data_IF_491903380639
#
_entry.id   IF_491903380639
#
_cell.length_a   1.000
_cell.length_b   1.000
_cell.length_c   1.000
_cell.angle_alpha   90.00
_cell.angle_beta   90.00
_cell.angle_gamma   90.00
#
_symmetry.space_group_name_H-M   'P 1'
#
loop_
_entity.id
_entity.type
_entity.pdbx_description
1 polymer ?
#
# COMPACT_ATOMS: atom_id res chain seq x y z
N UNK A 1 -42.65 -2.06 -7.73
CA UNK A 1 -41.46 -1.69 -7.70
C UNK A 1 -40.85 -0.90 -6.59
N UNK A 2 -40.39 -1.75 -5.81
CA UNK A 2 -39.61 -1.01 -5.07
C UNK A 2 -37.82 -0.27 -5.56
N UNK A 3 -37.75 1.04 -6.50
CA UNK A 3 -36.75 1.51 -6.44
C UNK A 3 -35.85 1.52 -5.01
N UNK A 4 -34.92 0.86 -5.51
CA UNK A 4 -33.51 0.87 -4.53
C UNK A 4 -32.70 2.02 -4.70
N UNK A 5 -32.62 3.06 -3.83
CA UNK A 5 -32.04 4.34 -4.25
C UNK A 5 -30.29 3.68 -4.89
N UNK A 6 -30.34 3.88 -6.18
CA UNK A 6 -28.70 4.01 -6.53
C UNK A 6 -28.01 4.93 -5.78
N UNK A 7 -27.34 5.01 -5.06
CA UNK A 7 -27.23 6.22 -3.76
C UNK A 7 -25.32 6.26 -4.36
N UNK A 8 -25.52 6.83 -5.41
CA UNK A 8 -23.76 7.12 -6.57
C UNK A 8 -23.00 7.79 -5.30
N UNK A 9 -21.56 7.55 -4.85
CA UNK A 9 -20.94 7.64 -4.29
C UNK A 9 -20.78 9.32 -4.52
N UNK A 10 -20.89 9.80 -3.13
CA UNK A 10 -20.94 11.81 -2.93
C UNK A 10 -19.25 12.23 -3.30
N UNK A 11 -18.45 12.60 -3.87
CA UNK A 11 -17.57 13.18 -3.92
C UNK A 11 -17.36 14.66 -3.11
N UNK A 12 -16.09 14.89 -2.63
CA UNK A 12 -15.83 15.99 -1.54
C UNK A 12 -14.33 16.15 -2.48
N UNK A 13 -14.41 17.72 -1.74
CA UNK A 13 -12.91 18.18 -2.85
C UNK A 13 -11.94 18.80 -1.65
N UNK A 14 -10.64 18.73 -1.19
CA UNK A 14 -10.46 19.27 0.01
C UNK A 14 -10.06 21.11 -0.56
N UNK A 15 -9.98 22.11 0.39
CA UNK A 15 -9.18 22.57 0.08
C UNK A 15 -7.51 22.55 -0.40
N UNK A 16 -7.04 23.87 -0.93
CA UNK A 16 -5.78 23.33 -1.22
C UNK A 16 -4.40 23.42 0.36
N UNK A 17 -3.24 22.86 -0.07
CA UNK A 17 -2.50 22.50 1.08
C UNK A 17 -1.09 22.10 0.13
N UNK A 18 -0.31 22.69 1.02
CA UNK A 18 1.17 22.52 0.61
C UNK A 18 1.66 20.89 0.51
N UNK A 19 2.22 20.66 -0.77
CA UNK A 19 2.29 19.15 -1.51
C UNK A 19 2.99 18.52 -0.62
N UNK A 20 3.01 17.54 -0.02
CA UNK A 20 3.45 16.55 0.71
C UNK A 20 4.97 16.00 0.02
N UNK A 21 4.89 15.97 -1.26
CA UNK A 21 5.76 15.52 -2.15
C UNK A 21 6.97 16.47 -3.03
N UNK A 22 6.31 17.88 -3.73
CA UNK A 22 7.20 18.67 -4.25
C UNK A 22 6.98 19.75 -3.79
N UNK A 23 7.83 20.36 -3.39
CA UNK A 23 8.20 21.64 -2.84
C UNK A 23 8.12 22.91 -3.80
N UNK A 24 6.99 24.03 -3.10
CA UNK A 24 6.36 24.55 -4.05
C UNK A 24 4.96 24.57 -4.94
N UNK A 25 4.60 23.25 -4.16
CA UNK A 25 3.45 23.05 -5.25
C UNK A 25 2.44 22.94 -4.00
N UNK A 26 0.82 23.13 -5.04
CA UNK A 26 -0.14 22.60 -3.93
C UNK A 26 -0.72 21.29 -4.19
N UNK A 27 -1.49 20.14 -3.11
CA UNK A 27 -2.51 19.44 -3.41
C UNK A 27 -4.14 19.90 -2.74
N UNK A 28 -4.39 19.39 -3.96
CA UNK A 28 -6.09 18.98 -3.86
C UNK A 28 -6.28 17.67 -3.72
N UNK A 29 -7.32 17.53 -2.84
CA UNK A 29 -7.68 15.36 -3.41
C UNK A 29 -9.15 15.34 -3.06
N UNK A 30 -9.65 14.66 -4.47
CA UNK A 30 -11.47 14.78 -4.27
C UNK A 30 -11.33 13.10 -3.35
N UNK A 31 -11.94 12.71 -2.65
CA UNK A 31 -12.34 11.59 -2.17
C UNK A 31 -14.13 11.34 -1.72
N UNK A 32 -14.23 10.25 -1.48
CA UNK A 32 -15.61 9.44 -0.93
C UNK A 32 -15.03 8.67 0.15
N UNK A 33 -16.34 8.59 0.73
CA UNK A 33 -16.29 7.24 1.81
C UNK A 33 -16.62 5.96 1.70
N UNK A 34 -16.00 4.95 2.15
CA UNK A 34 -15.82 3.64 1.29
C UNK A 34 -17.11 2.84 2.85
N UNK A 35 -18.30 2.69 2.93
CA UNK A 35 -19.32 2.29 4.08
C UNK A 35 -20.32 1.34 3.16
N UNK A 36 -21.14 0.66 4.42
CA UNK A 36 -21.64 -0.29 3.91
C UNK A 36 -21.40 -2.00 3.08
N UNK A 37 -21.88 -2.44 2.32
CA UNK A 37 -21.68 -3.82 2.32
C UNK A 37 -21.48 -3.94 1.11
N UNK A 38 -21.28 -2.28 -0.17
CA UNK A 38 -20.68 -2.33 -1.15
C UNK A 38 -19.96 -1.89 -1.27
N UNK A 39 -19.24 -1.13 -0.36
CA UNK A 39 -17.47 -0.58 0.23
C UNK A 39 -16.41 -1.57 -0.77
N UNK A 40 -16.16 -3.11 -0.53
CA UNK A 40 -15.32 -3.62 -1.48
C UNK A 40 -15.57 -3.21 -3.04
N UNK A 41 -16.45 -3.55 -3.23
CA UNK A 41 -17.00 -3.66 -5.08
C UNK A 41 -16.36 -2.17 -5.64
N UNK A 42 -16.96 -0.75 -4.64
CA UNK A 42 -16.42 0.56 -4.59
C UNK A 42 -15.12 0.53 -4.68
N UNK A 43 -14.23 0.05 -3.67
CA UNK A 43 -13.01 0.26 -3.67
C UNK A 43 -12.75 -0.34 -4.79
N UNK A 44 -12.56 -1.51 -5.50
CA UNK A 44 -12.20 -2.24 -6.92
C UNK A 44 -12.30 -1.09 -7.67
N UNK A 45 -13.71 -0.58 -7.45
CA UNK A 45 -14.02 0.32 -8.77
C UNK A 45 -12.98 2.08 -8.91
N UNK A 46 -13.02 2.44 -8.16
CA UNK A 46 -12.31 4.16 -7.46
C UNK A 46 -10.80 3.43 -7.44
N UNK A 47 -10.12 1.85 -7.16
CA UNK A 47 -8.65 1.91 -7.61
C UNK A 47 -8.26 1.79 -8.93
N UNK A 48 -9.20 0.84 -9.47
CA UNK A 48 -8.91 0.83 -11.01
C UNK A 48 -9.06 2.80 -11.12
N UNK A 49 -10.14 3.76 -10.81
CA UNK A 49 -9.65 4.98 -11.33
C UNK A 49 -8.84 6.15 -10.93
N UNK A 50 -7.79 5.36 -9.92
CA UNK A 50 -6.36 5.52 -9.80
C UNK A 50 -6.73 6.25 -7.97
N UNK A 51 -7.97 6.03 -7.69
CA UNK A 51 -7.76 5.86 -5.67
C UNK A 51 -6.64 5.22 -5.38
N UNK A 52 -6.77 5.85 -4.21
CA UNK A 52 -6.24 4.98 -2.76
C UNK A 52 -7.34 5.25 -1.80
N UNK A 53 -6.97 3.89 -1.07
CA UNK A 53 -7.94 4.37 0.47
C UNK A 53 -7.17 4.95 1.62
N UNK A 54 -7.39 5.11 2.42
CA UNK A 54 -7.34 5.53 3.82
C UNK A 54 -8.47 5.69 4.52
N UNK A 55 -8.12 4.51 5.36
CA UNK A 55 -9.40 4.24 6.41
C UNK A 55 -10.60 4.27 5.99
N UNK A 56 -11.74 4.61 5.98
CA UNK A 56 -13.21 4.69 5.43
C UNK A 56 -12.77 5.59 4.07
N UNK A 57 -12.36 6.05 3.53
CA UNK A 57 -12.16 7.37 2.47
C UNK A 57 -11.09 6.36 1.26
N UNK A 58 -11.88 6.44 0.07
CA UNK A 58 -10.71 6.55 -0.98
C UNK A 58 -10.98 8.10 -1.48
N UNK A 59 -9.66 8.32 -2.15
CA UNK A 59 -9.03 9.94 -2.39
C UNK A 59 -7.81 9.51 -3.53
N UNK A 60 -8.12 10.82 -4.54
CA UNK A 60 -7.53 10.75 -6.06
C UNK A 60 -6.88 12.74 -5.42
N UNK A 61 -5.74 12.66 -6.08
CA UNK A 61 -5.26 13.97 -5.97
C UNK A 61 -6.18 14.39 -7.45
N UNK A 62 -6.50 16.33 -6.93
CA UNK A 62 -7.05 16.83 -7.62
C UNK A 62 -6.69 18.01 -7.68
N UNK A 63 -4.84 18.01 -7.94
CA UNK A 63 -4.43 19.29 -8.31
C UNK A 63 -4.57 19.87 -9.61
N UNK A 64 -4.23 21.75 -9.17
CA UNK A 64 -5.29 22.31 -10.32
C UNK A 64 -3.74 22.67 -11.80
N UNK A 65 -2.59 22.76 -11.46
CA UNK A 65 -1.73 22.50 -11.99
C UNK A 65 -0.70 21.91 -12.10
N UNK A 66 -0.61 20.54 -11.48
CA UNK A 66 0.17 19.31 -11.13
C UNK A 66 -0.45 17.77 -11.83
N UNK A 67 0.00 17.27 -12.46
CA UNK A 67 -0.22 15.65 -12.97
C UNK A 67 0.87 14.33 -12.31
N UNK A 68 2.04 14.91 -11.35
CA UNK A 68 3.07 14.43 -11.18
C UNK A 68 2.84 12.71 -10.53
N UNK A 69 1.67 12.65 -9.56
CA UNK A 69 1.03 11.70 -9.16
C UNK A 69 0.17 10.36 -10.11
N UNK A 70 0.81 9.40 -10.34
CA UNK A 70 0.15 8.70 -10.84
C UNK A 70 0.27 7.39 -10.34
N UNK A 71 -0.74 6.75 -10.47
CA UNK A 71 -1.25 5.61 -9.87
C UNK A 71 -0.75 4.08 -10.27
N UNK A 72 -0.25 3.40 -9.89
CA UNK A 72 1.26 2.47 -10.84
C UNK A 72 0.51 0.64 -9.81
N UNK A 73 0.62 0.00 -10.20
CA UNK A 73 0.06 -1.41 -10.70
C UNK A 73 1.42 -2.70 -11.18
N UNK A 74 1.68 -3.26 -10.63
CA UNK A 74 3.06 -4.35 -11.06
C UNK A 74 2.25 -5.19 -11.37
N UNK A 75 2.52 -5.64 -12.74
CA UNK A 75 1.92 -6.88 -13.54
C UNK A 75 2.73 -8.68 -12.59
N UNK A 76 1.86 -8.74 -11.24
CA UNK A 76 2.40 -9.65 -10.40
C UNK A 76 2.90 -11.16 -11.00
N UNK A 77 2.54 -11.12 -12.50
CA UNK A 77 2.70 -12.98 -13.20
C UNK A 77 3.79 -12.85 -13.80
N UNK A 78 3.98 -11.61 -14.73
CA UNK A 78 5.31 -11.43 -15.42
C UNK A 78 6.24 -10.91 -14.64
N UNK A 79 6.32 -10.08 -13.28
CA UNK A 79 7.77 -10.08 -12.49
C UNK A 79 8.40 -11.15 -12.53
N UNK A 80 9.87 -10.65 -12.05
CA UNK A 80 10.94 -10.81 -12.25
C UNK A 80 11.94 -10.26 -11.37
N UNK A 81 12.03 -10.75 -10.46
CA UNK A 81 13.24 -10.42 -9.57
C UNK A 81 14.59 -10.06 -10.03
N UNK A 82 14.94 -9.22 -9.81
CA UNK A 82 16.77 -8.51 -10.12
C UNK A 82 17.33 -9.46 -9.22
N UNK A 83 18.84 -9.55 -9.64
CA UNK A 83 19.81 -9.92 -8.88
C UNK A 83 19.94 -9.42 -7.18
N UNK A 84 19.79 -8.12 -7.25
CA UNK A 84 19.68 -7.25 -5.72
C UNK A 84 18.52 -7.94 -5.13
N UNK A 85 17.12 -7.65 -5.92
CA UNK A 85 15.78 -8.35 -5.10
C UNK A 85 16.00 -10.04 -4.82
N UNK A 86 16.83 -10.37 -5.49
CA UNK A 86 17.09 -12.11 -5.10
C UNK A 86 18.16 -12.10 -4.15
N UNK A 87 18.97 -10.88 -3.41
CA UNK A 87 19.67 -10.61 -2.79
C UNK A 87 18.91 -10.67 -1.15
N UNK A 88 17.91 -9.34 -1.51
CA UNK A 88 17.25 -8.94 -0.23
C UNK A 88 15.89 -10.23 0.34
N UNK A 89 15.06 -11.14 -0.65
CA UNK A 89 14.84 -12.22 -0.28
C UNK A 89 15.80 -13.44 0.06
N UNK A 90 16.71 -13.35 0.01
CA UNK A 90 17.70 -14.32 0.87
C UNK A 90 18.09 -14.17 2.24
N UNK A 91 18.33 -12.33 2.27
CA UNK A 91 18.70 -12.10 3.73
C UNK A 91 17.78 -11.70 4.91
N UNK A 92 16.47 -12.34 4.34
CA UNK A 92 15.59 -11.89 5.00
C UNK A 92 14.80 -13.61 5.06
N UNK A 93 15.13 -14.74 4.63
CA UNK A 93 15.08 -15.79 4.88
C UNK A 93 14.34 -16.34 5.72
N UNK A 94 14.89 -16.04 7.30
CA UNK A 94 14.82 -15.77 8.14
C UNK A 94 13.49 -15.26 8.76
N UNK A 95 12.58 -15.03 7.82
CA UNK A 95 11.04 -13.92 8.16
C UNK A 95 10.13 -15.36 7.57
N UNK A 96 9.07 -15.06 8.11
CA UNK A 96 7.77 -15.45 7.24
C UNK A 96 6.62 -14.63 7.65
N UNK A 97 6.04 -14.20 6.73
CA UNK A 97 4.83 -12.81 6.40
C UNK A 97 3.29 -14.32 6.77
N UNK A 98 2.82 -13.89 7.31
CA UNK A 98 1.52 -14.41 7.95
C UNK A 98 0.57 -13.17 7.64
N UNK A 99 -0.77 -13.99 6.86
CA UNK A 99 -1.98 -12.87 6.64
C UNK A 99 -2.99 -13.37 7.92
N UNK A 100 -3.37 -11.96 8.03
CA UNK A 100 -4.39 -12.15 9.07
C UNK A 100 -5.52 -11.26 8.80
N UNK A 101 -6.93 -11.91 9.45
CA UNK A 101 -7.62 -10.36 9.47
C UNK A 101 -7.33 -9.16 9.84
N UNK A 102 -8.05 -7.55 9.92
CA UNK A 102 -7.07 -6.81 10.66
C UNK A 102 -7.99 -6.59 11.62
N UNK A 103 -7.06 -7.07 12.74
CA UNK A 103 -7.32 -6.95 14.05
C UNK A 103 -5.81 -5.99 14.26
N UNK A 104 -5.52 -5.17 15.43
CA UNK A 104 -4.70 -4.37 15.81
C UNK A 104 -3.84 -4.86 16.84
N UNK A 105 -2.90 -5.03 17.34
CA UNK A 105 -1.96 -5.32 18.49
C UNK A 105 -1.37 -4.22 18.71
N UNK A 106 -1.42 -4.44 20.05
CA UNK A 106 -0.16 -3.44 20.90
C UNK A 106 1.16 -3.56 20.61
N UNK A 107 1.55 -5.09 20.21
CA UNK A 107 3.10 -5.07 19.63
C UNK A 107 3.31 -4.47 18.20
N UNK A 108 1.95 -4.74 16.97
CA UNK A 108 2.25 -3.83 15.66
C UNK A 108 2.37 -2.16 16.00
N UNK A 109 1.22 -1.67 17.57
CA UNK A 109 1.41 -0.01 17.35
C UNK A 109 2.70 0.21 17.78
N UNK A 110 2.94 -0.81 18.89
CA UNK A 110 4.42 -0.48 19.78
C UNK A 110 5.47 -0.02 18.15
N UNK A 111 5.70 -1.57 17.39
CA UNK A 111 6.51 -1.24 15.78
C UNK A 111 6.16 -0.08 15.42
N UNK A 112 4.87 0.59 14.75
CA UNK A 112 4.31 1.22 13.89
C UNK A 112 5.08 2.87 14.84
N UNK A 113 4.45 2.98 15.93
CA UNK A 113 5.47 4.21 16.42
C UNK A 113 7.09 4.11 16.59
N UNK A 114 7.69 3.27 16.64
CA UNK A 114 9.03 3.26 16.83
C UNK A 114 9.44 3.38 15.11
N UNK A 115 8.78 3.05 13.62
CA UNK A 115 9.37 3.51 12.52
C UNK A 115 9.11 4.67 12.38
N UNK A 116 7.42 5.21 12.98
CA UNK A 116 6.80 6.89 12.81
C UNK A 116 8.08 7.79 13.14
N UNK A 117 8.70 7.45 14.39
CA UNK A 117 9.66 8.29 14.99
C UNK A 117 10.81 8.45 14.44
N UNK A 118 11.33 7.47 14.34
CA UNK A 118 12.63 7.27 12.79
C UNK A 118 12.35 7.90 11.68
N UNK A 119 11.43 7.68 11.04
CA UNK A 119 11.65 7.89 9.71
C UNK A 119 10.11 9.33 9.47
N UNK A 120 9.59 9.69 10.39
CA UNK A 120 8.62 10.74 10.12
C UNK A 120 8.05 11.25 11.34
N UNK A 121 9.41 12.18 11.80
CA UNK A 121 9.59 13.39 13.15
C UNK A 121 8.82 14.27 12.52
N UNK A 122 8.28 14.74 11.33
CA UNK A 122 7.31 16.10 11.71
C UNK A 122 6.13 16.00 10.66
N UNK A 123 5.63 14.85 9.98
CA UNK A 123 4.75 14.30 9.45
C UNK A 123 3.57 14.35 10.32
N UNK A 124 2.14 14.74 9.85
CA UNK A 124 1.04 14.86 10.72
C UNK A 124 0.29 13.14 11.49
N UNK A 125 1.31 11.72 10.91
CA UNK A 125 0.94 10.69 11.73
C UNK A 125 1.97 10.47 12.59
N UNK A 126 2.77 11.30 12.76
CA UNK A 126 3.81 11.25 14.20
C UNK A 126 2.90 11.36 15.68
N UNK A 127 1.63 12.15 15.61
CA UNK A 127 0.82 12.21 16.69
C UNK A 127 -0.71 11.13 16.86
N UNK A 128 -0.52 10.07 16.02
CA UNK A 128 -1.45 9.00 15.78
C UNK A 128 -1.37 8.24 17.37
N UNK A 129 -2.03 8.48 18.41
CA UNK A 129 -2.77 7.60 19.43
C UNK A 129 -3.19 6.28 19.01
N UNK A 130 -2.61 4.99 20.00
CA UNK A 130 -3.42 3.65 19.65
C UNK A 130 -4.53 3.70 19.61
N UNK A 131 -5.77 4.77 19.60
CA UNK A 131 -6.72 4.53 19.53
C UNK A 131 -7.01 5.11 17.61
N UNK A 132 -6.29 5.59 17.14
CA UNK A 132 -6.41 6.02 15.44
C UNK A 132 -5.59 5.08 15.07
N UNK A 133 -4.28 4.59 15.70
CA UNK A 133 -3.98 3.14 15.19
C UNK A 133 -4.84 2.30 14.76
N UNK A 134 -5.70 1.89 15.88
CA UNK A 134 -6.72 0.54 15.87
C UNK A 134 -7.60 1.19 14.59
N UNK A 135 -8.36 2.60 14.68
CA UNK A 135 -9.09 2.83 14.00
C UNK A 135 -8.80 2.76 12.39
N UNK A 136 -7.53 2.98 12.29
CA UNK A 136 -6.51 2.56 10.94
C UNK A 136 -6.84 1.14 10.27
N UNK A 137 -6.83 -0.13 11.42
CA UNK A 137 -6.52 -1.13 11.34
C UNK A 137 -8.43 -1.87 11.27
N UNK A 138 -9.02 -1.59 12.44
CA UNK A 138 -10.08 -1.80 12.12
C UNK A 138 -11.54 -1.14 11.55
N UNK A 139 -11.35 -0.42 11.42
CA UNK A 139 -12.21 1.01 10.60
C UNK A 139 -12.34 0.67 9.33
N UNK A 140 -12.66 -0.46 9.09
CA UNK A 140 -12.62 -0.77 7.34
C UNK A 140 -13.94 -1.73 6.83
N UNK A 141 -15.08 -1.17 5.56
CA UNK A 141 -15.73 -1.70 5.15
C UNK A 141 -15.17 -2.78 4.08
N UNK A 142 -13.84 -2.84 3.53
CA UNK A 142 -13.63 -3.22 2.33
C UNK A 142 -12.41 -4.36 3.13
N UNK A 143 -12.09 -5.50 2.00
CA UNK A 143 -11.67 -6.86 2.63
C UNK A 143 -10.15 -6.34 3.23
N UNK A 144 -9.52 -5.66 4.24
CA UNK A 144 -8.57 -5.88 4.70
C UNK A 144 -8.04 -6.90 5.44
N UNK A 145 -6.50 -6.89 5.02
CA UNK A 145 -5.47 -8.30 5.74
C UNK A 145 -4.43 -7.15 6.10
N UNK A 146 -4.00 -7.84 7.25
CA UNK A 146 -2.56 -7.20 8.07
C UNK A 146 -2.15 -8.01 7.40
N UNK A 147 -0.29 -8.23 7.24
CA UNK A 147 0.50 -8.88 7.11
C UNK A 147 1.38 -8.72 7.88
N UNK A 148 2.18 -10.12 9.11
CA UNK A 148 2.46 -9.70 10.08
C UNK A 148 4.09 -10.87 9.53
N UNK A 149 5.40 -10.17 9.60
CA UNK A 149 6.86 -10.42 9.52
C UNK A 149 7.41 -10.69 10.37
N UNK A 150 7.39 -12.10 10.94
CA UNK A 150 8.02 -12.65 12.31
C UNK A 150 8.99 -13.44 11.88
N UNK A 151 10.28 -13.31 12.71
CA UNK A 151 11.19 -14.41 12.82
C UNK A 151 10.29 -15.88 12.85
N UNK A 152 11.02 -16.80 12.18
CA UNK A 152 10.76 -17.93 12.17
C UNK A 152 10.92 -18.74 13.07
N UNK A 153 10.01 -19.52 13.83
CA UNK A 153 10.55 -20.41 15.12
C UNK A 153 10.29 -22.20 15.01
N UNK A 154 10.66 -22.67 15.34
CA UNK A 154 10.60 -24.25 15.19
C UNK A 154 8.92 -24.46 14.51
N UNK A 155 8.14 -24.10 14.87
CA UNK A 155 7.01 -24.88 14.16
C UNK A 155 6.38 -23.68 13.35
N UNK A 156 7.20 -23.51 12.65
CA UNK A 156 7.34 -22.23 11.43
C UNK A 156 6.45 -23.26 10.31
N UNK A 157 7.62 -24.22 10.12
CA UNK A 157 7.34 -25.52 9.10
C UNK A 157 6.32 -25.96 8.84
N UNK A 158 5.23 -26.13 10.36
CA UNK A 158 3.77 -26.48 10.07
C UNK A 158 2.74 -25.46 10.20
N UNK A 159 3.22 -24.87 11.00
CA UNK A 159 1.57 -23.44 10.79
C UNK A 159 1.89 -22.36 9.69
N UNK A 160 3.09 -22.37 9.09
CA UNK A 160 3.36 -21.29 8.24
C UNK A 160 3.25 -20.11 8.73
N UNK A 161 3.49 -20.02 10.04
CA UNK A 161 3.61 -18.71 10.89
C UNK A 161 4.57 -18.89 11.51
N UNK A 162 5.04 -17.51 11.99
CA UNK A 162 6.14 -17.00 12.92
C UNK A 162 5.69 -17.06 14.62
N UNK A 163 6.49 -17.11 15.26
CA UNK A 163 6.29 -17.04 16.71
C UNK A 163 7.38 -16.24 17.44
N UNK A 164 8.40 -15.68 16.59
CA UNK A 164 9.23 -15.11 17.32
C UNK A 164 8.73 -13.29 16.96
N UNK A 165 9.81 -12.39 17.38
CA UNK A 165 9.79 -11.34 17.12
C UNK A 165 8.70 -10.58 15.90
N UNK A 166 8.36 -9.62 15.96
CA UNK A 166 7.22 -9.01 14.84
C UNK A 166 8.26 -7.66 14.19
N UNK A 167 8.59 -7.76 13.19
CA UNK A 167 9.83 -7.33 12.52
C UNK A 167 9.55 -6.59 11.43
N UNK A 168 7.66 -6.68 10.56
CA UNK A 168 7.42 -5.49 9.93
C UNK A 168 6.33 -6.38 9.54
N UNK A 169 4.93 -5.18 9.58
CA UNK A 169 3.58 -5.20 8.86
C UNK A 169 3.54 -4.23 7.81
N UNK A 170 2.32 -5.00 7.08
CA UNK A 170 1.85 -4.45 5.74
C UNK A 170 -0.15 -4.60 5.78
N UNK A 171 -0.27 -3.34 5.88
CA UNK A 171 -1.99 -3.28 6.04
C UNK A 171 -2.24 -3.42 4.34
N UNK A 172 -3.18 -4.39 4.10
CA UNK A 172 -3.29 -4.90 2.27
C UNK A 172 -4.88 -4.67 1.90
N UNK A 173 -5.33 -4.27 1.26
CA UNK A 173 -6.58 -4.87 1.00
C UNK A 173 -6.40 -5.50 -0.20
N UNK A 174 -7.34 -7.44 -0.20
CA UNK A 174 -7.39 -8.13 -1.39
C UNK A 174 -8.53 -7.36 -1.88
N UNK A 175 -8.36 -7.43 -3.43
CA UNK A 175 -9.23 -6.97 -4.19
C UNK A 175 -9.57 -7.55 -5.14
N UNK A 176 -10.64 -7.85 -6.59
CA UNK A 176 -10.55 -8.83 -7.16
C UNK A 176 -9.64 -8.95 -7.89
N UNK A 177 -8.79 -8.17 -8.32
CA UNK A 177 -7.52 -7.89 -9.25
C UNK A 177 -6.49 -8.10 -8.60
N UNK A 178 -5.97 -8.08 -7.50
CA UNK A 178 -4.67 -7.40 -7.17
C UNK A 178 -4.97 -7.34 -5.55
N UNK A 179 -3.93 -7.08 -4.72
CA UNK A 179 -3.20 -6.54 -3.37
C UNK A 179 -2.95 -5.12 -3.62
N UNK A 180 -3.48 -4.44 -2.90
CA UNK A 180 -3.49 -2.85 -2.82
C UNK A 180 -2.65 -2.62 -1.55
N UNK A 181 -1.29 -2.32 -1.60
CA UNK A 181 -0.41 -2.29 0.09
C UNK A 181 -0.99 -0.94 0.01
N UNK A 182 -2.02 -0.54 1.60
CA UNK A 182 -2.27 0.51 2.08
C UNK A 182 -1.32 1.33 2.84
N UNK A 183 -0.68 0.76 3.39
CA UNK A 183 0.26 1.22 4.54
C UNK A 183 0.92 -0.25 4.76
N UNK A 184 2.08 0.68 5.13
CA UNK A 184 3.78 -0.63 5.54
C UNK A 184 4.39 0.22 6.49
N UNK A 185 5.16 -0.62 7.63
CA UNK A 185 6.16 -0.43 8.38
C UNK A 185 6.97 -1.47 9.56
N UNK A 186 7.86 -1.07 9.22
CA UNK A 186 8.55 -2.12 9.81
C UNK A 186 9.83 -1.46 10.68
N UNK A 187 10.67 -2.35 11.78
CA UNK A 187 11.39 -2.11 13.09
C UNK A 187 12.66 -1.18 12.28
N UNK A 188 12.68 -0.07 12.47
CA UNK A 188 14.13 0.69 12.21
C UNK A 188 15.15 0.37 12.19
N UNK A 189 15.72 -0.50 12.90
CA UNK A 189 16.92 -1.03 13.65
C UNK A 189 17.81 -1.91 12.35
N UNK A 190 16.58 -2.49 11.46
CA UNK A 190 17.10 -3.31 10.30
C UNK A 190 16.99 -2.46 9.23
N UNK A 191 17.88 -1.40 9.28
CA UNK A 191 17.87 -0.60 7.78
C UNK A 191 18.79 -1.48 6.48
N UNK A 192 19.34 -2.40 7.44
CA UNK A 192 20.53 -2.79 5.89
C UNK A 192 19.57 -4.07 5.03
N UNK A 193 18.79 -4.63 6.13
CA UNK A 193 17.75 -6.05 5.41
C UNK A 193 16.86 -5.07 4.54
N UNK A 194 16.44 -3.91 3.96
CA UNK A 194 15.70 -3.43 3.04
C UNK A 194 14.47 -3.91 3.29
N UNK A 195 13.65 -3.97 4.48
CA UNK A 195 12.07 -4.61 4.54
C UNK A 195 11.51 -4.13 4.12
N UNK A 196 11.02 -3.03 3.57
CA UNK A 196 10.15 -2.02 2.48
C UNK A 196 10.38 -3.50 0.97
N UNK A 197 11.20 -3.36 0.50
CA UNK A 197 11.80 -3.68 -0.89
C UNK A 197 10.87 -5.45 -0.69
N UNK A 198 11.73 -6.46 0.24
CA UNK A 198 11.14 -7.39 1.02
C UNK A 198 9.45 -7.60 0.83
N UNK A 199 9.19 -6.81 1.67
CA UNK A 199 7.52 -6.82 1.60
C UNK A 199 7.01 -6.69 0.85
N UNK A 200 7.30 -5.85 -0.23
CA UNK A 200 6.54 -5.91 -1.78
C UNK A 200 6.94 -7.12 -2.72
N UNK A 201 8.05 -7.76 -2.62
CA UNK A 201 8.68 -8.83 -3.12
C UNK A 201 7.62 -10.02 -2.76
N UNK A 202 7.35 -9.91 -1.47
CA UNK A 202 6.33 -11.02 -0.69
C UNK A 202 5.14 -10.46 -1.19
N UNK A 203 4.60 -9.34 -1.24
CA UNK A 203 3.20 -9.29 -1.90
C UNK A 203 3.11 -9.89 -3.33
N UNK A 204 4.11 -9.26 -4.35
CA UNK A 204 4.10 -9.92 -5.48
C UNK A 204 4.05 -11.66 -5.57
N UNK A 205 4.74 -12.59 -4.94
CA UNK A 205 4.63 -13.66 -4.71
C UNK A 205 3.35 -14.29 -3.90
N UNK A 206 3.05 -13.66 -3.35
CA UNK A 206 1.19 -13.62 -2.81
C UNK A 206 0.30 -13.57 -4.00
N UNK A 207 0.47 -12.38 -4.57
CA UNK A 207 -0.66 -11.64 -5.78
C UNK A 207 -0.43 -12.83 -6.61
N UNK A 208 0.60 -13.74 -7.39
CA UNK A 208 0.77 -14.58 -7.81
C UNK A 208 0.45 -16.05 -7.39
N UNK A 209 0.67 -16.46 -6.00
CA UNK A 209 0.22 -17.53 -5.74
C UNK A 209 -1.28 -17.66 -5.40
N UNK A 210 -1.74 -16.51 -5.54
CA UNK A 210 -3.31 -16.11 -5.66
C UNK A 210 -4.19 -16.27 -6.77
N UNK A 211 -3.49 -16.06 -7.80
CA UNK A 211 -3.93 -15.99 -9.16
C UNK A 211 -3.77 -14.38 -9.67
N UNK A 212 -3.78 -13.47 -8.63
CA UNK A 212 -4.32 -12.14 -8.78
C UNK A 212 -3.32 -11.14 -9.42
N UNK A 213 -3.45 -10.81 -11.10
CA UNK A 213 -2.39 -10.52 -12.02
C UNK A 213 -2.09 -8.92 -11.20
N UNK A 214 -2.31 -8.29 -10.25
CA UNK A 214 -1.81 -7.01 -9.82
C UNK A 214 -1.44 -6.64 -8.32
N UNK A 215 -0.33 -6.07 -8.18
CA UNK A 215 0.16 -5.51 -6.68
C UNK A 215 0.05 -4.14 -6.99
N UNK A 216 -0.45 -3.41 -6.10
CA UNK A 216 -0.89 -1.90 -6.18
C UNK A 216 -0.42 -1.04 -5.60
N UNK A 217 1.02 -0.33 -5.53
CA UNK A 217 1.65 -0.04 -4.83
C UNK A 217 1.31 1.86 -4.78
N UNK A 218 -0.04 2.32 -5.42
CA UNK A 218 -0.39 3.62 -5.12
C UNK A 218 0.00 4.55 -5.98
N UNK A 219 0.69 5.40 -5.32
CA UNK A 219 1.07 6.35 -6.22
C UNK A 219 2.61 6.56 -6.32
N UNK A 220 2.91 6.60 -7.31
CA UNK A 220 4.70 7.08 -8.37
C UNK A 220 4.57 8.31 -8.17
N UNK A 221 5.29 9.30 -7.71
CA UNK A 221 5.16 11.33 -8.05
C UNK A 221 6.49 11.18 -8.11
N UNK A 222 6.17 11.86 -10.03
CA UNK A 222 7.67 12.43 -10.83
C UNK A 222 8.07 13.72 -10.16
N UNK A 223 9.51 13.21 -9.86
CA UNK A 223 10.80 14.37 -9.56
C UNK A 223 9.98 13.91 -7.24
N UNK A 224 9.60 13.05 -7.21
CA UNK A 224 10.12 12.77 -5.77
C UNK A 224 10.95 11.56 -5.23
N UNK A 225 11.86 12.21 -4.66
CA UNK A 225 13.18 11.33 -4.57
C UNK A 225 12.38 10.07 -3.57
N UNK A 226 11.35 10.38 -2.74
CA UNK A 226 10.58 9.83 -1.68
C UNK A 226 9.81 8.73 -2.34
N UNK A 227 9.43 8.61 -3.06
CA UNK A 227 8.33 7.92 -4.04
C UNK A 227 9.23 7.00 -5.14
N UNK A 228 10.60 7.31 -5.62
CA UNK A 228 11.37 6.83 -6.71
C UNK A 228 11.59 5.25 -6.90
N UNK A 229 11.70 4.80 -5.57
CA UNK A 229 11.77 2.99 -5.49
C UNK A 229 10.57 2.50 -6.13
N UNK A 230 9.50 2.79 -6.29
CA UNK A 230 8.23 1.99 -6.57
C UNK A 230 8.69 1.70 -8.32
N UNK A 231 9.56 2.49 -9.03
CA UNK A 231 9.97 2.27 -10.74
C UNK A 231 11.20 1.16 -10.62
N UNK A 232 11.53 0.58 -9.40
CA UNK A 232 12.83 -0.73 -9.37
C UNK A 232 11.93 -1.88 -9.72
N UNK A 233 10.34 -2.00 -9.53
CA UNK A 233 9.54 -3.53 -9.19
C UNK A 233 9.17 -3.43 -11.02
N UNK A 234 9.12 -3.86 -12.12
CA UNK A 234 9.03 -3.80 -13.46
C UNK A 234 8.59 -5.46 -13.28
N UNK A 235 7.77 -5.32 -14.74
CA UNK A 235 6.92 -4.77 -15.32
C UNK A 235 5.92 -3.97 -14.84
N UNK A 236 5.04 -2.91 -14.97
CA UNK A 236 4.78 -2.25 -14.32
C UNK A 236 3.46 -1.79 -15.30
N UNK A 237 2.16 -1.18 -14.67
CA UNK A 237 0.98 -0.06 -15.58
C UNK A 237 1.34 0.94 -15.18
N UNK A 238 1.01 1.96 -15.64
CA UNK A 238 0.59 3.27 -14.95
C UNK A 238 -0.77 3.82 -15.42
N UNK A 239 -1.35 4.53 -14.59
CA UNK A 239 -2.78 5.31 -14.85
C UNK A 239 -2.43 6.50 -15.48
N UNK A 240 -2.96 6.35 -17.14
CA UNK A 240 -2.60 7.34 -17.76
C UNK A 240 -4.39 8.01 -18.34
N UNK A 241 -4.21 8.98 -19.39
CA UNK A 241 -5.81 9.56 -19.47
C UNK A 241 -6.55 8.85 -20.41
N UNK A 242 -5.84 7.02 -21.15
CA UNK A 242 -6.21 6.21 -21.79
C UNK A 242 -6.73 4.74 -20.98
N UNK A 243 -6.33 5.09 -19.33
CA UNK A 243 -6.15 4.23 -18.73
C UNK A 243 -5.40 3.79 -18.18
N UNK A 244 -5.15 2.39 -18.07
CA UNK A 244 -3.68 1.56 -17.60
C UNK A 244 -3.02 1.04 -19.02
N UNK A 245 -2.05 1.40 -19.08
CA UNK A 245 -0.93 1.53 -19.50
C UNK A 245 0.51 0.57 -19.40
N UNK A 246 0.95 -0.42 -19.81
CA UNK A 246 2.13 -0.58 -19.43
C UNK A 246 3.46 0.21 -19.68
N UNK A 247 3.95 0.88 -18.53
CA UNK A 247 5.36 1.51 -18.15
C UNK A 247 6.16 1.06 -19.26
N UNK A 248 6.97 1.81 -20.20
CA UNK A 248 8.08 1.85 -20.57
C UNK A 248 9.46 2.64 -20.11
N UNK A 249 10.22 1.90 -19.51
CA UNK A 249 11.28 2.67 -18.82
C UNK A 249 12.33 3.04 -20.39
N UNK A 250 12.30 2.38 -20.93
CA UNK A 250 13.41 2.83 -22.23
C UNK A 250 13.55 4.30 -22.92
N UNK A 251 11.48 4.70 -23.08
CA UNK A 251 11.10 5.97 -23.63
C UNK A 251 12.01 6.90 -22.86
N UNK A 252 11.36 7.33 -21.57
CA UNK A 252 11.87 8.67 -20.61
C UNK A 252 13.56 8.49 -20.32
N UNK A 253 14.54 7.71 -20.94
CA UNK A 253 15.83 7.68 -20.55
C UNK A 253 16.35 8.51 -21.73
N UNK A 254 15.59 8.31 -22.98
CA UNK A 254 16.24 8.93 -24.43
C UNK A 254 15.53 10.43 -23.95
#
# INVERSE_FOLDING_TARGET
>A
MTQHPTQSPQFFLTAPSPCPYLEGQFERKVFTHLVGDKAPEMNDLLTQGGFRRSQNIAYRPACETCRACVSVRILAQEFTASRNMKRVIQHNADLVGAMHDAQPSTEQYSLFRAYLDARHRRGGMSDMTVLDYAMMVEDTHVDTKIIEYRRRGPDTFITGKGQGELIAVALTDKMADGLSMVYSYFNPDFEDRSLGTFMILDHIARARAMGLPHVYLGYWVNGSRKMSYKMRFMPQEHLGPKGWERYDHEAVTR
#
